data_IF_669555681980
#
_entry.id   IF_669555681980
#
_cell.length_a   1.000
_cell.length_b   1.000
_cell.length_c   1.000
_cell.angle_alpha   90.00
_cell.angle_beta   90.00
_cell.angle_gamma   90.00
#
_symmetry.space_group_name_H-M   'P 1'
#
loop_
_entity.id
_entity.type
_entity.pdbx_description
1 polymer ?
#
# COMPACT_ATOMS: atom_id res chain seq x y z
N UNK A 1 -17.82 -2.11 11.46
CA UNK A 1 -17.32 -1.17 11.85
C UNK A 1 -15.99 -0.18 11.37
N UNK A 2 -15.97 0.89 11.22
CA UNK A 2 -14.65 2.04 10.87
C UNK A 2 -13.91 2.72 11.55
N UNK A 3 -12.56 2.28 11.43
CA UNK A 3 -11.41 2.89 12.02
C UNK A 3 -10.89 3.86 11.42
N UNK A 4 -10.34 5.09 11.84
CA UNK A 4 -9.29 6.16 11.40
C UNK A 4 -8.46 5.81 11.79
N UNK A 5 -7.35 5.41 11.04
CA UNK A 5 -6.18 4.41 11.42
C UNK A 5 -5.26 5.77 11.79
N UNK A 6 -5.45 6.99 11.12
CA UNK A 6 -4.39 8.13 11.06
C UNK A 6 -3.64 8.37 9.82
N UNK A 7 -2.38 9.17 9.59
CA UNK A 7 -1.71 9.44 8.32
C UNK A 7 -0.63 8.46 8.77
N UNK A 8 0.23 7.49 7.90
CA UNK A 8 1.38 7.03 8.21
C UNK A 8 1.48 5.83 8.36
N UNK A 9 2.99 4.95 8.46
CA UNK A 9 3.27 3.81 8.49
C UNK A 9 2.92 4.07 10.11
N UNK A 10 3.69 4.73 11.45
CA UNK A 10 3.32 4.34 12.97
C UNK A 10 2.10 4.72 13.04
N UNK A 11 1.19 6.04 12.80
CA UNK A 11 0.21 6.05 13.22
C UNK A 11 -1.14 4.50 12.93
N UNK A 12 -1.13 4.32 11.59
CA UNK A 12 -2.00 2.78 11.07
C UNK A 12 -1.42 2.07 12.18
N UNK A 13 -0.04 1.43 12.31
CA UNK A 13 0.45 0.32 13.05
C UNK A 13 -0.07 0.43 14.72
N UNK A 14 0.01 1.41 15.45
CA UNK A 14 -0.75 1.81 16.60
C UNK A 14 -2.35 1.44 16.34
N UNK A 15 -3.09 2.29 15.49
CA UNK A 15 -4.53 2.53 15.66
C UNK A 15 -5.14 1.01 15.29
N UNK A 16 -4.32 0.42 14.42
CA UNK A 16 -4.77 -1.00 13.74
C UNK A 16 -4.61 -2.10 15.11
N UNK A 17 -3.38 -2.37 15.86
CA UNK A 17 -2.61 -2.94 16.30
C UNK A 17 -3.78 -2.75 17.76
N UNK A 18 -3.92 -1.64 18.47
CA UNK A 18 -4.89 -1.63 19.31
C UNK A 18 -6.28 -2.14 19.24
N UNK A 19 -6.82 -1.64 17.87
CA UNK A 19 -8.37 -2.01 17.61
C UNK A 19 -8.49 -3.41 17.63
N UNK A 20 -7.47 -3.87 16.89
CA UNK A 20 -7.27 -5.48 17.06
C UNK A 20 -7.21 -6.41 18.45
N UNK A 21 -6.76 -5.62 19.17
CA UNK A 21 -6.76 -6.38 20.80
C UNK A 21 -8.15 -6.01 21.33
N UNK A 22 -8.91 -4.40 21.08
CA UNK A 22 -10.17 -4.71 21.51
C UNK A 22 -11.34 -5.81 20.80
N UNK A 23 -11.24 -5.94 19.80
CA UNK A 23 -12.26 -6.51 18.85
C UNK A 23 -11.61 -7.35 17.59
N UNK A 24 -11.04 -8.46 17.30
CA UNK A 24 -10.62 -8.70 16.12
C UNK A 24 -11.63 -9.66 15.38
N UNK A 25 -11.45 -8.83 14.15
CA UNK A 25 -12.73 -8.74 13.01
C UNK A 25 -12.32 -9.99 12.31
N UNK A 26 -13.29 -10.69 11.32
CA UNK A 26 -12.81 -11.77 10.28
C UNK A 26 -12.33 -10.84 8.83
N UNK A 27 -12.47 -9.78 9.19
CA UNK A 27 -11.89 -9.16 8.04
C UNK A 27 -11.23 -8.11 7.85
N UNK A 28 -10.26 -7.29 7.57
CA UNK A 28 -9.83 -6.13 7.66
C UNK A 28 -9.85 -5.57 5.68
N UNK A 29 -10.11 -4.33 5.84
CA UNK A 29 -10.32 -3.28 4.86
C UNK A 29 -10.01 -2.17 4.64
N UNK A 30 -9.00 -2.26 4.22
CA UNK A 30 -8.20 -0.72 4.17
C UNK A 30 -8.28 0.02 2.69
N UNK A 31 -9.24 0.85 2.62
CA UNK A 31 -9.47 1.80 1.57
C UNK A 31 -8.73 3.34 1.75
N UNK A 32 -7.99 4.19 0.67
CA UNK A 32 -7.89 4.83 0.32
C UNK A 32 -7.33 5.20 -0.78
N UNK A 33 -6.81 6.37 -0.85
CA UNK A 33 -6.23 6.85 -1.97
C UNK A 33 -4.34 6.92 -2.12
N UNK A 34 -4.03 7.15 -3.34
CA UNK A 34 -2.55 6.65 -3.57
C UNK A 34 -1.91 7.14 -4.79
N UNK A 35 -0.69 7.70 -5.11
CA UNK A 35 -0.07 7.79 -5.93
C UNK A 35 0.12 7.09 -6.77
N UNK A 36 0.43 7.19 -8.30
CA UNK A 36 0.48 5.61 -8.97
C UNK A 36 1.74 6.31 -10.40
N UNK A 37 3.00 4.91 -10.12
CA UNK A 37 3.77 5.47 -11.15
C UNK A 37 3.83 4.89 -12.80
N UNK A 38 2.21 4.19 -13.19
CA UNK A 38 1.93 3.95 -14.37
C UNK A 38 0.59 5.07 -14.72
N UNK A 39 1.46 5.62 -15.83
CA UNK A 39 0.24 6.81 -17.00
C UNK A 39 -0.43 6.13 -17.55
N UNK A 40 -0.40 5.42 -17.54
CA UNK A 40 -1.45 4.05 -18.22
C UNK A 40 -2.67 3.79 -17.98
N UNK A 41 -2.34 3.86 -16.02
CA UNK A 41 -3.42 3.57 -15.36
C UNK A 41 -4.08 5.17 -15.34
N UNK A 42 -5.85 5.39 -15.62
CA UNK A 42 -6.22 6.50 -16.08
C UNK A 42 -6.28 6.91 -14.37
N UNK A 43 -6.53 8.04 -13.88
CA UNK A 43 -6.97 8.76 -12.58
C UNK A 43 -8.80 8.13 -12.26
N UNK A 44 -8.83 7.95 -11.34
CA UNK A 44 -9.90 7.53 -10.64
C UNK A 44 -10.21 5.90 -10.41
N UNK A 45 -9.06 5.60 -11.31
CA UNK A 45 -9.16 3.34 -11.09
C UNK A 45 -9.03 2.97 -9.58
N UNK A 46 -9.47 2.15 -9.39
CA UNK A 46 -9.67 1.69 -8.08
C UNK A 46 -8.74 0.22 -8.14
N UNK A 47 -7.39 0.25 -7.47
CA UNK A 47 -6.55 -1.44 -7.30
C UNK A 47 -6.64 -1.55 -6.21
N UNK A 48 -6.58 -2.98 -6.47
CA UNK A 48 -6.28 -4.20 -5.41
C UNK A 48 -4.96 -4.50 -4.84
N UNK A 49 -4.25 -3.77 -3.95
CA UNK A 49 -2.72 -4.38 -3.93
C UNK A 49 -2.40 -5.63 -3.14
N UNK A 50 -1.78 -6.41 -3.70
CA UNK A 50 -1.07 -7.90 -4.07
C UNK A 50 -0.14 -7.92 -2.63
N UNK A 51 0.71 -7.03 -2.76
CA UNK A 51 2.11 -6.67 -2.26
C UNK A 51 2.82 -5.51 -1.70
N UNK A 52 3.26 -5.27 -0.80
CA UNK A 52 3.53 -4.04 -0.33
C UNK A 52 5.12 -4.24 0.10
N UNK A 53 5.72 -2.95 -0.01
CA UNK A 53 7.11 -2.96 0.47
C UNK A 53 7.18 -1.72 1.43
N UNK A 54 8.16 -1.44 1.69
CA UNK A 54 8.51 -0.53 2.74
C UNK A 54 9.70 0.43 1.97
N UNK A 55 9.89 1.44 0.89
CA UNK A 55 10.60 1.51 0.22
C UNK A 55 11.50 2.80 0.61
N UNK A 56 11.02 3.30 1.59
CA UNK A 56 12.43 4.35 2.26
C UNK A 56 13.12 4.08 3.60
N UNK A 57 12.76 2.81 3.78
CA UNK A 57 13.67 1.84 4.86
C UNK A 57 14.53 0.97 4.03
N UNK A 58 15.40 2.23 3.61
CA UNK A 58 16.81 1.88 2.59
C UNK A 58 18.12 2.92 2.17
N UNK A 59 18.58 2.80 2.26
CA UNK A 59 19.88 3.69 2.03
C UNK A 59 19.81 3.76 0.27
N UNK A 60 20.85 5.48 0.17
CA UNK A 60 21.32 5.42 -1.28
C UNK A 60 22.71 5.62 -1.01
N UNK A 61 23.09 4.48 -1.77
CA UNK A 61 25.27 4.25 -1.76
C UNK A 61 25.45 4.13 -3.30
N UNK A 62 26.16 4.60 -3.45
CA UNK A 62 27.03 4.85 -5.02
C UNK A 62 25.77 4.37 -5.99
N UNK A 63 24.81 5.62 -5.80
CA UNK A 63 23.46 5.73 -6.95
C UNK A 63 22.80 4.73 -7.18
N UNK A 64 23.02 3.91 -6.09
CA UNK A 64 22.16 2.11 -5.55
C UNK A 64 21.23 2.41 -5.00
N UNK A 65 19.79 2.48 -4.77
CA UNK A 65 18.92 1.71 -3.19
C UNK A 65 19.52 1.04 -2.99
N UNK A 66 19.62 0.56 -1.96
CA UNK A 66 19.65 -0.88 -1.49
C UNK A 66 18.93 -1.05 -0.01
N UNK A 67 18.00 -2.04 -0.11
CA UNK A 67 17.16 -1.89 1.04
C UNK A 67 17.44 -2.51 2.85
N UNK A 68 16.79 -2.96 3.55
CA UNK A 68 17.39 -3.72 4.88
C UNK A 68 17.75 -4.86 4.16
N UNK A 69 17.24 -5.50 3.14
CA UNK A 69 17.45 -6.99 3.11
C UNK A 69 18.76 -7.14 2.06
N UNK A 70 18.92 -6.01 1.34
CA UNK A 70 20.10 -5.55 0.62
C UNK A 70 21.83 -5.65 1.61
N UNK A 71 21.36 -4.79 2.83
CA UNK A 71 22.11 -4.47 4.01
C UNK A 71 22.41 -5.84 4.72
N UNK A 72 21.38 -6.92 4.41
CA UNK A 72 21.24 -8.26 5.47
C UNK A 72 20.81 -7.99 7.14
N UNK A 73 20.30 -6.91 7.14
CA UNK A 73 20.21 -6.22 8.53
C UNK A 73 18.54 -6.96 8.61
N UNK A 74 18.45 -7.34 7.67
CA UNK A 74 16.76 -8.40 7.63
C UNK A 74 16.80 -9.45 6.99
N UNK A 75 17.11 -10.81 7.45
CA UNK A 75 16.17 -11.62 6.09
C UNK A 75 15.20 -11.32 5.37
N UNK A 76 15.51 -11.87 3.99
CA UNK A 76 14.30 -11.21 3.13
C UNK A 76 13.08 -12.08 3.03
N UNK A 77 12.94 -13.83 3.88
CA UNK A 77 12.42 -14.43 3.67
C UNK A 77 12.00 -14.50 5.57
N UNK A 78 12.71 -14.00 6.30
CA UNK A 78 11.96 -13.57 7.90
C UNK A 78 10.30 -13.24 7.36
N UNK A 79 10.00 -14.01 8.42
CA UNK A 79 8.04 -13.45 8.89
C UNK A 79 8.17 -12.47 9.24
N UNK A 80 7.12 -11.98 8.56
CA UNK A 80 6.24 -11.78 7.44
C UNK A 80 6.62 -11.55 6.11
N UNK A 81 7.97 -11.38 5.76
CA UNK A 81 8.32 -11.26 4.44
C UNK A 81 8.52 -12.32 3.46
N UNK A 82 8.03 -12.30 2.43
CA UNK A 82 8.81 -13.10 1.63
C UNK A 82 9.47 -12.52 0.40
N UNK A 83 10.49 -12.82 0.40
CA UNK A 83 11.45 -12.32 -0.91
C UNK A 83 11.67 -10.56 -0.58
N UNK A 84 11.04 -10.07 0.81
CA UNK A 84 11.45 -9.04 0.74
C UNK A 84 9.52 -7.67 0.71
N UNK A 85 8.91 -8.72 0.29
CA UNK A 85 7.49 -8.18 0.40
C UNK A 85 7.04 -8.79 1.38
N UNK A 86 5.55 -8.08 1.46
CA UNK A 86 4.30 -8.05 2.39
C UNK A 86 3.73 -8.77 1.78
N UNK A 87 3.24 -10.13 1.17
CA UNK A 87 2.37 -10.13 0.41
C UNK A 87 1.40 -10.90 1.15
N UNK A 88 0.40 -10.26 0.32
CA UNK A 88 -1.25 -10.80 0.58
C UNK A 88 -1.89 -12.17 0.08
N UNK A 89 -2.00 -13.30 0.87
CA UNK A 89 -2.33 -14.86 0.20
C UNK A 89 -3.83 -14.85 0.55
N UNK A 90 -4.79 -13.38 1.41
CA UNK A 90 -6.16 -13.61 1.73
C UNK A 90 -7.33 -14.19 0.52
N UNK A 91 -8.10 -14.77 0.60
CA UNK A 91 -8.95 -15.53 -0.59
C UNK A 91 -10.04 -14.08 -0.83
N UNK A 92 -10.31 -13.08 0.01
CA UNK A 92 -10.53 -12.12 -0.34
C UNK A 92 -10.14 -11.37 -1.48
N UNK A 93 -8.63 -11.52 -2.03
CA UNK A 93 -7.89 -11.10 -2.36
C UNK A 93 -8.33 -11.16 -3.82
N UNK A 94 -8.81 -12.91 -4.11
CA UNK A 94 -9.61 -13.53 -5.18
C UNK A 94 -10.48 -13.43 -5.80
N UNK A 95 -11.59 -12.59 -4.65
CA UNK A 95 -12.77 -12.42 -4.81
C UNK A 95 -13.13 -11.31 -6.03
N UNK A 96 -12.60 -10.38 -5.58
CA UNK A 96 -12.06 -8.85 -6.53
C UNK A 96 -11.51 -9.04 -7.79
N UNK A 97 -12.61 -8.23 -8.62
CA UNK A 97 -12.18 -8.05 -9.89
C UNK A 97 -10.89 -7.09 -10.50
N UNK A 98 -10.77 -6.67 -9.15
CA UNK A 98 -10.31 -5.44 -9.58
C UNK A 98 -8.62 -5.72 -10.00
N UNK A 99 -7.98 -4.74 -10.42
CA UNK A 99 -6.20 -5.17 -11.24
C UNK A 99 -5.80 -4.81 -9.86
N UNK A 100 -5.00 -6.54 -9.61
CA UNK A 100 -3.95 -6.82 -8.38
C UNK A 100 -2.51 -6.10 -9.03
N UNK A 101 -1.64 -5.39 -7.77
CA UNK A 101 -0.85 -4.34 -8.10
C UNK A 101 -0.10 -4.90 -7.34
N UNK A 102 1.12 -4.17 -7.49
CA UNK A 102 2.63 -4.13 -6.31
C UNK A 102 2.25 -2.77 -5.79
N UNK A 103 2.33 -2.75 -4.89
CA UNK A 103 2.33 -1.02 -3.75
C UNK A 103 3.57 -0.80 -2.87
N UNK A 104 4.01 0.36 -2.70
CA UNK A 104 4.82 0.71 -1.71
C UNK A 104 4.40 1.33 -1.14
N UNK A 105 4.81 1.45 0.13
CA UNK A 105 4.64 2.60 1.29
C UNK A 105 5.73 3.25 1.52
N UNK A 106 5.73 4.62 1.84
CA UNK A 106 6.75 5.59 2.16
C UNK A 106 6.39 6.72 3.67
N UNK A 107 7.07 7.01 4.32
CA UNK A 107 6.99 7.99 5.20
C UNK A 107 7.09 9.34 4.94
N UNK A 108 7.83 9.46 3.75
CA UNK A 108 7.82 10.58 2.93
C UNK A 108 7.40 10.72 1.57
N UNK A 109 6.08 11.56 0.73
CA UNK A 109 5.87 11.26 -0.12
C UNK A 109 7.03 11.78 -1.23
N UNK A 110 6.97 10.75 -2.42
CA UNK A 110 7.91 10.68 -3.44
C UNK A 110 7.96 11.82 -4.29
N UNK A 111 8.83 12.71 -4.55
CA UNK A 111 8.65 13.95 -5.77
C UNK A 111 9.94 14.15 -6.29
N UNK A 112 11.24 13.36 -5.64
CA UNK A 112 11.77 13.71 -6.81
C UNK A 112 12.64 12.86 -7.61
N UNK A 113 12.31 13.05 -8.86
CA UNK A 113 12.65 11.81 -9.97
C UNK A 113 13.49 11.11 -9.99
N UNK A 114 15.12 11.09 -9.24
CA UNK A 114 15.73 10.56 -8.29
C UNK A 114 15.52 8.90 -7.92
N UNK A 115 14.32 9.41 -6.53
CA UNK A 115 13.62 8.56 -6.03
C UNK A 115 12.41 7.49 -6.45
N UNK A 116 12.46 8.35 -8.16
CA UNK A 116 10.77 7.48 -8.75
C UNK A 116 11.71 6.63 -9.50
N UNK A 117 13.32 7.10 -10.12
CA UNK A 117 13.62 5.73 -10.77
C UNK A 117 13.89 4.94 -9.63
N UNK A 118 14.71 5.16 -8.32
CA UNK A 118 15.15 3.90 -7.96
C UNK A 118 13.90 3.23 -7.20
N UNK A 119 13.02 3.93 -6.69
CA UNK A 119 11.69 2.60 -6.78
C UNK A 119 11.12 2.31 -8.06
N UNK A 120 10.96 2.25 -9.09
CA UNK A 120 10.91 1.61 -10.04
C UNK A 120 11.81 0.65 -10.59
N UNK A 121 13.14 0.79 -10.43
CA UNK A 121 14.09 -0.21 -10.55
C UNK A 121 13.94 -1.03 -9.70
N UNK A 122 13.52 -0.93 -8.82
CA UNK A 122 14.34 -2.01 -7.03
C UNK A 122 12.73 -2.62 -6.95
N UNK A 123 11.74 -1.64 -7.02
CA UNK A 123 10.39 -2.47 -6.44
C UNK A 123 9.40 -2.66 -7.94
N UNK A 124 9.58 -2.09 -8.53
CA UNK A 124 8.75 -1.91 -9.85
C UNK A 124 7.20 -1.88 -9.29
N UNK A 125 6.57 -0.81 -8.47
CA UNK A 125 5.30 -0.71 -7.74
C UNK A 125 4.54 -0.03 -8.64
N UNK A 126 2.98 -0.20 -8.72
CA UNK A 126 1.94 0.29 -9.40
C UNK A 126 1.45 1.64 -8.65
N UNK A 127 1.94 1.73 -7.60
CA UNK A 127 1.26 2.64 -6.57
C UNK A 127 1.88 2.97 -5.02
N UNK A 128 2.10 3.89 -4.98
CA UNK A 128 2.27 4.62 -3.55
C UNK A 128 1.30 5.07 -2.78
N UNK A 129 1.70 4.66 -1.28
CA UNK A 129 0.77 4.95 -0.53
C UNK A 129 1.54 5.48 0.85
N UNK A 130 1.12 5.90 1.94
CA UNK A 130 1.91 5.93 3.19
C UNK A 130 1.11 5.07 4.36
N UNK A 131 0.58 4.36 4.40
CA UNK A 131 0.18 2.99 5.29
C UNK A 131 -0.20 1.68 4.86
N UNK A 132 0.16 1.32 3.42
CA UNK A 132 -0.49 -0.14 3.00
C UNK A 132 0.72 -1.35 3.34
N UNK A 133 1.52 -0.64 3.75
CA UNK A 133 2.66 -1.78 4.01
C UNK A 133 2.31 -2.38 6.07
N UNK A 134 1.92 -0.74 6.50
CA UNK A 134 1.67 -1.35 7.84
C UNK A 134 0.39 -1.76 8.43
N UNK A 135 -0.60 -2.03 7.29
CA UNK A 135 -1.88 -2.88 7.59
C UNK A 135 -0.93 -4.32 6.92
N UNK A 136 -0.39 -4.97 5.85
CA UNK A 136 0.02 -5.84 5.43
C UNK A 136 0.69 -6.17 7.07
N UNK A 137 1.50 -5.97 6.89
CA UNK A 137 2.58 -6.16 8.24
C UNK A 137 1.77 -6.30 9.45
N UNK A 138 0.78 -5.87 10.15
CA UNK A 138 0.10 -6.03 11.21
C UNK A 138 -0.72 -7.33 10.92
N UNK A 139 -1.59 -6.92 9.60
CA UNK A 139 -2.36 -8.21 9.28
C UNK A 139 -2.02 -9.69 9.37
N UNK A 140 -0.65 -9.76 8.79
CA UNK A 140 0.59 -10.75 8.41
C UNK A 140 0.38 -11.54 9.69
N UNK A 141 0.87 -10.69 10.33
CA UNK A 141 1.48 -10.75 12.09
C UNK A 141 0.42 -11.63 12.98
N UNK A 142 -0.78 -10.59 13.07
CA UNK A 142 -1.89 -11.24 13.87
C UNK A 142 -2.90 -12.43 12.67
N UNK A 143 -2.78 -12.75 11.57
CA UNK A 143 -2.75 -13.77 11.07
C UNK A 143 -4.49 -13.59 10.99
N UNK A 144 -4.71 -12.50 10.30
CA UNK A 144 -6.00 -11.80 10.19
C UNK A 144 -6.36 -11.93 8.44
N UNK A 145 -6.89 -11.94 7.95
CA UNK A 145 -7.61 -11.90 6.35
C UNK A 145 -7.90 -10.48 6.23
N UNK A 146 -7.00 -10.18 4.85
CA UNK A 146 -7.34 -8.44 4.73
C UNK A 146 -7.52 -7.95 3.33
N UNK A 147 -7.73 -7.08 2.65
CA UNK A 147 -7.94 -6.73 1.35
C UNK A 147 -7.29 -4.81 1.37
N UNK A 148 -5.65 -4.34 0.68
CA UNK A 148 -5.96 -3.25 0.40
C UNK A 148 -6.59 -2.76 -0.68
N UNK A 149 -7.45 -1.61 -0.74
CA UNK A 149 -8.09 -0.57 -2.20
C UNK A 149 -7.01 0.32 -2.11
N UNK A 150 -6.69 0.74 -3.15
CA UNK A 150 -6.01 2.11 -3.44
C UNK A 150 -6.89 2.72 -4.93
N UNK A 151 -7.59 4.06 -4.59
CA UNK A 151 -8.09 4.75 -5.88
C UNK A 151 -6.63 5.62 -6.05
N UNK A 152 -6.52 5.68 -7.39
CA UNK A 152 -5.20 6.48 -8.14
C UNK A 152 -5.64 8.07 -8.14
N UNK A 153 -5.19 8.60 -7.35
CA UNK A 153 -5.39 10.32 -7.57
C UNK A 153 -4.64 11.36 -7.97
N UNK A 154 -3.52 10.60 -8.29
CA UNK A 154 -2.42 11.23 -8.96
C UNK A 154 -1.17 10.58 -9.28
N UNK A 155 -0.55 10.82 -10.42
CA UNK A 155 0.49 10.01 -11.20
C UNK A 155 2.00 10.66 -10.02
N UNK A 156 2.65 9.80 -9.86
CA UNK A 156 4.03 10.27 -8.98
C UNK A 156 5.35 11.11 -10.07
N UNK A 157 5.11 11.88 -9.41
CA UNK A 157 6.07 13.22 -10.29
C UNK A 157 6.04 14.87 -9.38
N UNK A 158 6.38 15.67 -10.02
CA UNK A 158 5.93 16.92 -9.32
C UNK A 158 4.75 17.01 -8.52
N UNK A 159 5.14 17.42 -7.17
CA UNK A 159 3.64 17.70 -6.38
C UNK A 159 2.90 19.23 -6.80
N UNK A 160 1.96 18.39 -8.03
CA UNK A 160 1.03 19.82 -8.47
C UNK A 160 -0.33 19.18 -7.94
N UNK A 161 -0.81 20.10 -6.56
CA UNK A 161 -2.28 19.27 -5.96
C UNK A 161 -3.32 19.60 -7.34
N UNK A 162 -3.09 20.52 -7.85
CA UNK A 162 -4.09 21.44 -8.72
C UNK A 162 -4.57 19.93 -9.89
N UNK A 163 -3.73 18.91 -10.24
CA UNK A 163 -3.75 17.73 -10.93
C UNK A 163 -4.03 16.37 -10.38
N UNK A 164 -4.85 16.80 -8.97
CA UNK A 164 -4.98 15.84 -7.99
C UNK A 164 -6.82 15.68 -8.61
N UNK A 165 -7.01 14.03 -8.64
CA UNK A 165 -8.61 13.66 -8.90
C UNK A 165 -8.93 13.53 -7.56
N UNK A 166 -9.08 13.98 -6.85
CA UNK A 166 -9.56 13.52 -5.38
C UNK A 166 -10.63 12.78 -4.92
N UNK A 167 -12.08 13.56 -6.01
CA UNK A 167 -13.19 13.99 -5.78
C UNK A 167 -13.88 12.47 -6.80
N UNK A 168 -13.21 12.29 -7.85
CA UNK A 168 -14.05 10.83 -8.51
C UNK A 168 -13.11 9.77 -7.61
N UNK A 169 -11.54 10.02 -7.26
CA UNK A 169 -10.68 8.70 -6.54
C UNK A 169 -11.93 8.15 -5.33
N UNK A 170 -12.01 8.85 -4.98
CA UNK A 170 -12.70 8.80 -3.18
C UNK A 170 -14.34 8.06 -4.24
N UNK A 171 -15.18 8.53 -4.97
CA UNK A 171 -16.09 8.66 -5.55
C UNK A 171 -16.42 7.16 -5.75
N UNK A 172 -15.06 6.62 -6.43
CA UNK A 172 -15.12 5.82 -7.24
C UNK A 172 -14.32 4.48 -6.46
N UNK A 173 -13.57 4.78 -5.21
CA UNK A 173 -13.21 4.11 -3.91
C UNK A 173 -14.42 3.15 -3.28
N UNK A 174 -15.36 4.15 -3.15
CA UNK A 174 -16.49 4.03 -2.41
C UNK A 174 -17.66 2.87 -3.01
N UNK A 175 -17.65 3.27 -4.15
CA UNK A 175 -18.51 2.03 -4.96
C UNK A 175 -18.14 0.88 -5.53
N UNK A 176 -16.48 0.57 -5.37
CA UNK A 176 -15.16 -0.48 -5.52
C UNK A 176 -16.23 -1.24 -3.53
N UNK A 177 -16.01 -0.74 -2.85
CA UNK A 177 -15.62 -0.69 -1.59
C UNK A 177 -17.38 -1.46 -1.22
N UNK A 178 -18.36 -0.68 -1.92
CA UNK A 178 -19.69 -0.99 -1.51
C UNK A 178 -19.95 -2.63 -2.10
N UNK A 179 -19.57 -2.58 -3.61
CA UNK A 179 -19.47 -4.07 -4.39
C UNK A 179 -18.71 -4.91 -3.72
N UNK A 180 -17.51 -4.56 -3.31
CA UNK A 180 -16.50 -5.84 -2.54
C UNK A 180 -17.22 -6.01 -1.34
N UNK A 181 -17.76 -5.37 -0.31
CA UNK A 181 -18.91 -6.05 0.27
C UNK A 181 -20.01 -6.68 0.36
N UNK A 182 -21.06 -6.26 -0.94
CA UNK A 182 -21.84 -7.07 -1.34
C UNK A 182 -21.65 -8.46 -1.62
N UNK A 183 -20.53 -8.59 -1.93
CA UNK A 183 -19.46 -10.03 -2.55
C UNK A 183 -19.33 -10.58 -1.70
N UNK A 184 -19.13 -10.59 -0.10
CA UNK A 184 -18.70 -11.13 0.57
C UNK A 184 -19.45 -11.68 1.46
#
# INVERSE_FOLDING_TARGET
>A
YVLISGIGLTATTYSLSRQLRIKRPDLVIQAGVGGCFDPSIPLGSVLAVKQEAIADQSVIELNQLRTLFDLQLVPQDQYPYQKGWLVNKSEVLKKTRLKKVKGISVNEITTSKQKVRFYQETFQPVVESMEGAALHYVCLMEKIPFIQLRAVSNYIAERNKQNWNMKESIGNLNQALIKLLASL
#
